data_IF_717640939985
#
_entry.id   IF_717640939985
#
_cell.length_a   1.000
_cell.length_b   1.000
_cell.length_c   1.000
_cell.angle_alpha   90.00
_cell.angle_beta   90.00
_cell.angle_gamma   90.00
#
_symmetry.space_group_name_H-M   'P 1'
#
loop_
_entity.id
_entity.type
_entity.pdbx_description
1 polymer ?
#
# COMPACT_ATOMS: atom_id res chain seq x y z
N UNK A 1 -11.72 20.66 -2.25
CA UNK A 1 -12.64 19.50 -3.74
C UNK A 1 -14.47 19.24 -3.48
N UNK A 2 -15.01 18.27 -4.38
CA UNK A 2 -16.57 17.98 -3.44
C UNK A 2 -16.71 16.93 -3.68
N UNK A 3 -17.48 16.05 -2.84
CA UNK A 3 -17.49 14.79 -2.65
C UNK A 3 -17.45 13.46 -3.57
N UNK A 4 -17.40 13.76 -4.63
CA UNK A 4 -17.52 13.03 -5.99
C UNK A 4 -16.05 12.40 -6.34
N UNK A 5 -15.59 13.48 -6.16
CA UNK A 5 -13.77 14.12 -6.62
C UNK A 5 -13.09 13.33 -5.74
N UNK A 6 -13.18 13.66 -4.12
CA UNK A 6 -13.09 13.33 -2.69
C UNK A 6 -13.06 11.65 -2.87
N UNK A 7 -13.92 10.81 -3.67
CA UNK A 7 -14.86 9.54 -3.70
C UNK A 7 -13.71 8.44 -4.62
N UNK A 8 -13.78 9.18 -6.00
CA UNK A 8 -12.67 8.67 -6.50
C UNK A 8 -11.54 8.35 -6.26
N UNK A 9 -10.72 9.98 -5.50
CA UNK A 9 -9.39 9.54 -5.07
C UNK A 9 -9.71 8.29 -4.15
N UNK A 10 -10.57 8.13 -3.62
CA UNK A 10 -10.93 6.79 -2.40
C UNK A 10 -10.53 5.51 -3.18
N UNK A 11 -11.39 5.53 -4.37
CA UNK A 11 -11.34 4.66 -5.05
C UNK A 11 -9.93 4.03 -5.74
N UNK A 12 -9.10 5.21 -6.17
CA UNK A 12 -7.96 5.13 -7.11
C UNK A 12 -6.81 4.69 -5.65
N UNK A 13 -6.67 4.96 -4.47
CA UNK A 13 -6.47 4.57 -3.38
C UNK A 13 -6.46 3.11 -3.21
N UNK A 14 -8.41 2.91 -2.75
CA UNK A 14 -8.43 1.47 -2.25
C UNK A 14 -7.35 0.38 -3.61
N UNK A 15 -7.45 0.88 -4.72
CA UNK A 15 -7.21 -0.03 -5.95
C UNK A 15 -6.12 -0.29 -6.31
N UNK A 16 -5.15 0.65 -5.67
CA UNK A 16 -3.27 0.51 -5.41
C UNK A 16 -2.98 0.03 -4.54
N UNK A 17 -3.71 0.09 -2.97
CA UNK A 17 -3.43 -0.09 -2.02
C UNK A 17 -3.58 -1.78 -1.59
N UNK A 18 -4.97 -1.76 -2.20
CA UNK A 18 -5.39 -3.43 -2.60
C UNK A 18 -4.08 -4.14 -3.63
N UNK A 19 -3.78 -3.74 -4.44
CA UNK A 19 -3.43 -4.56 -5.15
C UNK A 19 -1.63 -4.50 -4.58
N UNK A 20 -1.13 -3.60 -3.97
CA UNK A 20 0.51 -3.52 -3.58
C UNK A 20 0.15 -4.45 -2.37
N UNK A 21 -0.67 -4.78 -1.20
CA UNK A 21 -1.28 -5.79 -0.33
C UNK A 21 -1.33 -7.11 -0.42
N UNK A 22 -1.78 -7.08 -1.71
CA UNK A 22 -1.81 -8.56 -2.73
C UNK A 22 -0.54 -9.17 -2.39
N UNK A 23 0.37 -8.03 -3.59
CA UNK A 23 1.66 -8.24 -3.76
C UNK A 23 2.31 -8.65 -2.55
N UNK A 24 2.73 -7.76 -1.13
CA UNK A 24 3.07 -7.90 0.00
C UNK A 24 3.23 -9.21 0.70
N UNK A 25 1.78 -9.81 0.62
CA UNK A 25 1.26 -10.94 0.99
C UNK A 25 1.78 -12.14 -0.02
N UNK A 26 2.04 -12.36 -0.89
CA UNK A 26 2.34 -13.04 -1.76
C UNK A 26 4.13 -13.41 -2.05
N UNK A 27 4.66 -12.09 -1.90
CA UNK A 27 6.20 -11.67 -1.34
C UNK A 27 6.36 -12.78 -0.06
N UNK A 28 5.56 -12.52 1.25
CA UNK A 28 5.84 -13.40 2.23
C UNK A 28 5.65 -15.22 1.92
N UNK A 29 4.75 -15.32 1.03
CA UNK A 29 4.60 -17.08 0.37
C UNK A 29 5.49 -17.12 -0.34
N UNK A 30 6.22 -16.78 -0.86
CA UNK A 30 7.17 -16.74 -2.34
C UNK A 30 8.63 -16.75 -0.87
N UNK A 31 9.04 -16.37 -0.01
CA UNK A 31 9.54 -15.99 0.70
C UNK A 31 9.79 -17.58 1.77
N UNK A 32 8.69 -17.70 1.98
CA UNK A 32 8.36 -19.25 2.90
C UNK A 32 8.81 -19.91 1.72
N UNK A 33 8.79 -20.40 0.50
CA UNK A 33 9.04 -21.29 0.03
C UNK A 33 10.39 -21.85 -0.58
N UNK A 34 11.20 -20.40 -0.29
CA UNK A 34 12.82 -20.18 -0.51
C UNK A 34 12.75 -19.38 -2.42
N UNK A 35 11.79 -19.16 -2.37
CA UNK A 35 11.52 -18.52 -4.27
C UNK A 35 12.06 -16.88 -3.84
N UNK A 36 12.81 -16.66 -2.89
CA UNK A 36 13.66 -15.33 -3.08
C UNK A 36 13.95 -14.17 -3.98
N UNK A 37 14.03 -14.78 -5.28
CA UNK A 37 14.25 -13.67 -6.50
C UNK A 37 12.71 -13.25 -6.63
N UNK A 38 12.00 -13.95 -6.61
CA UNK A 38 10.50 -13.85 -6.92
C UNK A 38 9.96 -13.04 -6.10
N UNK A 39 10.08 -13.03 -4.64
CA UNK A 39 9.54 -12.77 -3.20
C UNK A 39 10.21 -10.91 -3.65
N UNK A 40 11.80 -10.77 -3.61
CA UNK A 40 12.10 -9.61 -3.73
C UNK A 40 11.16 -8.63 -4.99
N UNK A 41 10.72 -9.45 -5.86
CA UNK A 41 10.23 -8.61 -7.32
C UNK A 41 8.83 -8.08 -7.40
N UNK A 42 8.67 -9.22 -6.27
CA UNK A 42 7.00 -8.91 -6.03
C UNK A 42 6.60 -7.49 -5.00
N UNK A 43 8.01 -7.06 -3.93
CA UNK A 43 8.35 -6.41 -3.26
C UNK A 43 8.54 -4.46 -3.90
N UNK A 44 8.91 -4.78 -4.82
CA UNK A 44 9.35 -3.77 -6.10
C UNK A 44 8.10 -3.52 -6.58
N UNK A 45 7.37 -4.29 -6.97
CA UNK A 45 5.60 -4.50 -7.57
C UNK A 45 5.03 -3.49 -6.46
N UNK A 46 5.25 -4.16 -5.35
CA UNK A 46 4.42 -3.67 -4.02
C UNK A 46 4.76 -2.02 -3.94
N UNK A 47 6.12 -1.31 -4.03
CA UNK A 47 6.19 -0.58 -3.87
C UNK A 47 5.90 0.69 -4.83
N UNK A 48 5.77 0.33 -6.06
CA UNK A 48 5.35 0.78 -7.10
C UNK A 48 3.65 1.73 -6.81
N UNK A 49 2.89 0.52 -6.64
CA UNK A 49 1.68 0.83 -6.70
C UNK A 49 1.24 1.39 -5.03
N UNK A 50 2.13 1.08 -4.25
CA UNK A 50 2.10 2.13 -2.73
C UNK A 50 2.13 3.58 -2.93
N UNK A 51 3.80 3.85 -3.94
CA UNK A 51 3.88 4.99 -4.26
C UNK A 51 2.56 5.61 -5.12
N UNK A 52 1.73 5.22 -6.01
CA UNK A 52 0.65 6.20 -6.36
C UNK A 52 -0.55 6.52 -5.86
N UNK A 53 -0.65 5.26 -4.88
CA UNK A 53 -1.69 5.54 -3.51
C UNK A 53 -1.12 6.70 -2.80
N UNK A 54 -0.03 6.47 -2.40
CA UNK A 54 0.40 8.15 -1.50
C UNK A 54 0.52 8.84 -1.85
N UNK A 55 1.04 9.00 -3.55
CA UNK A 55 0.63 10.07 -4.00
C UNK A 55 -0.38 10.95 -4.20
N UNK A 56 -1.80 10.12 -4.67
CA UNK A 56 -3.13 9.94 -4.50
C UNK A 56 -3.59 10.84 -2.91
N UNK A 57 -2.93 9.94 -1.98
CA UNK A 57 -2.86 10.38 -0.18
C UNK A 57 -2.79 12.21 -0.08
N UNK A 58 -1.55 11.78 -0.67
CA UNK A 58 -0.70 13.77 -0.68
C UNK A 58 -1.64 14.80 -1.14
N UNK A 59 -2.25 14.23 -2.35
CA UNK A 59 -3.18 15.49 -3.02
C UNK A 59 -4.12 15.74 -2.07
N UNK A 60 -4.84 14.96 -1.59
CA UNK A 60 -6.09 14.91 -0.34
C UNK A 60 -5.35 16.20 0.76
N UNK A 61 -4.49 15.21 1.07
CA UNK A 61 -3.51 16.28 2.44
C UNK A 61 -3.10 17.72 2.02
N UNK A 62 -2.13 17.55 1.03
CA UNK A 62 -2.50 18.89 0.52
C UNK A 62 -3.33 20.36 0.46
N UNK A 63 -3.99 19.68 -0.66
CA UNK A 63 -5.62 20.99 -0.40
C UNK A 63 -6.40 21.14 0.90
N UNK A 64 -5.98 19.81 2.19
CA UNK A 64 -6.37 20.85 3.08
C UNK A 64 -5.95 21.36 3.26
N UNK A 65 -4.57 20.88 3.53
CA UNK A 65 -3.39 21.89 4.47
C UNK A 65 -4.04 23.43 3.57
N UNK A 66 -4.10 23.22 2.41
CA UNK A 66 -4.00 25.16 1.79
C UNK A 66 -5.61 25.36 2.19
N UNK A 67 -6.11 24.92 2.88
CA UNK A 67 -7.54 25.49 3.65
C UNK A 67 -8.77 25.40 2.77
N UNK A 68 -8.59 24.01 1.74
CA UNK A 68 -10.35 23.74 0.99
C UNK A 68 -11.09 22.71 2.18
N UNK A 69 -12.07 23.35 2.47
CA UNK A 69 -13.01 22.39 2.93
C UNK A 69 -13.59 20.95 1.84
N UNK A 70 -12.81 19.80 2.56
CA UNK A 70 -13.12 18.82 1.38
C UNK A 70 -14.27 18.21 2.31
N UNK A 71 -15.17 17.50 1.26
CA UNK A 71 -16.15 16.10 1.90
C UNK A 71 -16.02 14.86 1.97
N UNK A 72 -15.80 14.48 2.70
CA UNK A 72 -14.32 13.60 3.62
C UNK A 72 -16.41 12.50 2.88
N UNK A 73 -16.07 11.28 2.36
CA UNK A 73 -16.79 10.08 2.48
C UNK A 73 -16.11 9.11 2.50
N UNK A 74 -17.34 8.25 3.22
CA UNK A 74 -16.88 6.67 3.36
C UNK A 74 -15.94 5.98 2.53
N UNK A 75 -15.70 5.91 0.95
CA UNK A 75 -14.74 5.26 0.32
C UNK A 75 -13.65 6.17 0.70
N UNK A 76 -13.79 7.63 0.87
CA UNK A 76 -11.97 8.12 0.78
C UNK A 76 -11.22 7.67 2.53
N UNK A 77 -12.66 7.32 3.24
CA UNK A 77 -12.21 6.79 5.06
C UNK A 77 -11.43 5.22 4.63
N UNK A 78 -12.29 4.61 3.33
CA UNK A 78 -12.08 3.12 3.66
C UNK A 78 -10.41 2.89 2.79
N UNK A 79 -9.95 3.71 1.67
CA UNK A 79 -8.91 4.03 0.99
C UNK A 79 -8.01 4.65 1.99
N UNK A 80 -8.14 5.27 2.87
CA UNK A 80 -7.08 5.52 3.69
C UNK A 80 -6.83 4.45 5.27
N UNK A 81 -7.94 4.07 5.16
CA UNK A 81 -7.66 2.85 6.26
C UNK A 81 -6.82 1.59 5.27
N UNK A 82 -6.80 1.36 4.13
CA UNK A 82 -6.28 0.15 3.07
C UNK A 82 -4.26 0.55 2.93
N UNK A 83 -4.81 2.11 2.57
CA UNK A 83 -3.13 2.56 2.45
C UNK A 83 -2.51 2.54 4.23
N UNK A 84 -2.67 2.82 4.93
CA UNK A 84 -1.77 3.07 6.22
C UNK A 84 -1.72 1.43 6.45
N UNK A 85 -2.78 0.94 6.47
CA UNK A 85 -2.45 -1.10 6.82
C UNK A 85 -1.67 -1.08 6.00
N UNK A 86 -1.19 -1.01 4.42
CA UNK A 86 -0.31 -1.40 3.84
C UNK A 86 1.15 -1.06 3.60
N UNK A 87 1.08 0.09 3.65
CA UNK A 87 2.16 0.65 4.62
C UNK A 87 2.60 0.18 5.41
N UNK A 88 2.06 0.21 7.03
CA UNK A 88 2.84 -0.59 7.50
C UNK A 88 3.44 -2.20 7.07
N UNK A 89 2.24 -2.76 6.76
CA UNK A 89 3.00 -4.17 6.03
C UNK A 89 3.83 -3.77 5.04
N UNK A 90 4.27 -3.25 4.28
CA UNK A 90 5.48 -2.97 3.45
C UNK A 90 6.82 -2.72 4.32
N UNK A 91 6.51 -2.18 5.47
CA UNK A 91 7.81 -2.10 6.59
C UNK A 91 8.12 -3.03 7.44
N UNK A 92 6.92 -4.14 7.70
CA UNK A 92 7.90 -5.26 8.60
C UNK A 92 7.55 -6.21 7.42
N UNK A 93 7.41 -6.56 6.09
CA UNK A 93 7.52 -7.34 5.24
C UNK A 93 8.89 -7.79 4.82
N UNK A 94 9.64 -7.09 5.16
CA UNK A 94 11.25 -7.23 4.07
C UNK A 94 11.90 -7.48 6.00
N UNK A 95 11.58 -7.68 7.23
CA UNK A 95 11.81 -8.42 8.13
C UNK A 95 11.42 -9.49 8.24
N UNK A 96 10.24 -9.85 7.82
CA UNK A 96 9.89 -11.15 7.80
C UNK A 96 10.56 -12.03 6.48
N UNK A 97 10.82 -11.81 5.60
CA UNK A 97 11.60 -12.45 4.33
C UNK A 97 12.83 -12.96 4.95
N UNK A 98 13.87 -11.67 5.52
CA UNK A 98 14.92 -11.79 6.21
C UNK A 98 14.99 -13.02 7.13
N UNK A 99 13.80 -13.10 8.18
CA UNK A 99 13.77 -14.52 8.87
C UNK A 99 13.91 -15.71 7.84
N UNK A 100 12.61 -15.58 6.81
CA UNK A 100 12.76 -16.78 5.80
C UNK A 100 13.94 -17.08 5.23
N UNK A 101 15.37 -15.94 4.81
CA UNK A 101 16.22 -16.38 4.05
C UNK A 101 17.05 -17.05 5.24
N UNK A 102 17.25 -16.44 6.30
CA UNK A 102 17.89 -17.34 7.47
C UNK A 102 17.69 -18.57 8.09
N UNK A 103 16.35 -18.39 7.86
CA UNK A 103 16.20 -20.26 8.04
C UNK A 103 16.75 -21.36 6.93
N UNK A 104 16.16 -20.84 5.31
CA UNK A 104 17.03 -21.59 4.12
C UNK A 104 18.19 -21.69 4.12
N UNK A 105 18.90 -20.86 5.01
CA UNK A 105 20.51 -20.92 4.97
C UNK A 105 21.24 -21.75 6.09
N UNK A 106 20.44 -22.04 7.08
CA UNK A 106 20.72 -22.73 8.63
C UNK A 106 20.83 -24.39 7.70
#
# INVERSE_FOLDING_TARGET
MNKTEVNLVGFEIVSYAGEARSKLLNAINEARNGNFDVSDQLIEEARESLNKAHNAQTKVLSAEASGEDLELGFIMVHGQDHLMTTLLLSDIVQHLINIYRKDHNS
#
